data_IF_972322873934
#
_entry.id   IF_972322873934
#
_cell.length_a   1.000
_cell.length_b   1.000
_cell.length_c   1.000
_cell.angle_alpha   90.00
_cell.angle_beta   90.00
_cell.angle_gamma   90.00
#
_symmetry.space_group_name_H-M   'P 1'
#
loop_
_entity.id
_entity.type
_entity.pdbx_description
1 polymer ?
#
# COMPACT_ATOMS: atom_id res chain seq x y z
N UNK A 1 -21.91 -20.08 20.57
CA UNK A 1 -20.96 -19.99 19.46
C UNK A 1 -20.01 -18.56 19.06
N UNK A 2 -19.49 -17.71 20.10
CA UNK A 2 -19.27 -16.14 19.17
C UNK A 2 -18.29 -16.21 18.53
N UNK A 3 -18.16 -16.53 17.54
CA UNK A 3 -17.13 -16.47 16.29
C UNK A 3 -16.59 -14.73 16.92
N UNK A 4 -15.22 -14.89 17.05
CA UNK A 4 -14.51 -13.49 16.59
C UNK A 4 -15.04 -13.05 15.34
N UNK A 5 -15.69 -12.28 14.73
CA UNK A 5 -15.07 -11.57 13.53
C UNK A 5 -13.98 -10.76 13.51
N UNK A 6 -13.30 -11.81 12.66
CA UNK A 6 -11.71 -10.44 12.83
C UNK A 6 -11.82 -10.45 11.61
N UNK A 7 -11.18 -8.87 10.56
CA UNK A 7 -11.18 -8.69 9.58
C UNK A 7 -9.80 -8.39 8.72
N UNK A 8 -9.75 -8.59 7.81
CA UNK A 8 -8.74 -8.75 7.10
C UNK A 8 -8.81 -7.77 5.29
N UNK A 9 -8.12 -7.37 4.86
CA UNK A 9 -7.94 -6.63 3.85
C UNK A 9 -6.93 -6.94 3.13
N UNK A 10 -6.84 -7.26 1.72
CA UNK A 10 -5.71 -7.18 0.39
C UNK A 10 -5.53 -5.71 0.06
N UNK A 11 -4.32 -4.99 -0.14
CA UNK A 11 -3.78 -3.63 0.39
C UNK A 11 -2.53 -3.79 -0.80
N UNK A 12 -1.88 -2.84 -0.49
CA UNK A 12 -0.93 -2.43 -1.39
C UNK A 12 -0.57 -2.36 -2.24
N UNK A 13 0.14 -2.42 -3.25
CA UNK A 13 0.90 -2.06 -4.57
C UNK A 13 -0.15 -3.00 -5.28
N UNK A 14 -0.58 -4.16 -5.07
CA UNK A 14 -1.35 -5.57 -6.17
C UNK A 14 -2.74 -4.81 -5.74
N UNK A 15 -3.28 -4.80 -4.54
CA UNK A 15 -4.46 -4.26 -4.92
C UNK A 15 -4.49 -2.91 -5.54
N UNK A 16 -3.76 -1.88 -5.67
CA UNK A 16 -3.66 -0.79 -6.55
C UNK A 16 -3.43 -0.90 -8.12
N UNK A 17 -2.54 -2.24 -8.70
CA UNK A 17 -2.63 -2.37 -9.80
C UNK A 17 -3.97 -3.03 -10.06
N UNK A 18 -4.61 -3.94 -9.58
CA UNK A 18 -6.07 -4.76 -9.72
C UNK A 18 -7.04 -3.49 -10.09
N UNK A 19 -6.70 -2.64 -9.36
CA UNK A 19 -7.81 -1.38 -9.63
C UNK A 19 -7.67 0.08 -10.95
N UNK A 20 -6.11 0.66 -10.66
CA UNK A 20 -6.12 1.35 -12.11
C UNK A 20 -4.79 1.11 -12.98
N UNK A 21 -4.10 -0.26 -12.89
CA UNK A 21 -3.16 -0.85 -13.70
C UNK A 21 -2.34 -0.16 -13.75
N UNK A 22 -1.41 0.85 -12.84
CA UNK A 22 -0.44 1.69 -13.06
C UNK A 22 0.71 1.58 -12.80
N UNK A 23 0.97 0.04 -13.10
CA UNK A 23 2.02 -0.35 -12.90
C UNK A 23 2.11 -2.16 -12.51
N UNK A 24 2.96 -2.88 -12.70
CA UNK A 24 3.14 -4.46 -12.98
C UNK A 24 3.54 -4.56 -10.79
N UNK A 25 3.13 -4.97 -10.43
CA UNK A 25 3.35 -5.12 -8.63
C UNK A 25 3.04 -6.80 -8.50
N UNK A 26 3.75 -7.77 -8.01
CA UNK A 26 3.75 -9.17 -7.45
C UNK A 26 3.08 -9.63 -6.06
N UNK A 27 3.87 -8.74 -5.06
CA UNK A 27 3.97 -9.02 -3.94
C UNK A 27 2.32 -8.47 -3.16
N UNK A 28 2.06 -9.63 -2.86
CA UNK A 28 0.14 -9.46 -1.82
C UNK A 28 0.64 -8.84 -0.08
N UNK A 29 -0.12 -8.11 0.10
CA UNK A 29 -0.12 -7.54 1.54
C UNK A 29 -1.33 -7.52 1.73
N UNK A 30 -1.36 -9.00 2.63
CA UNK A 30 -2.60 -8.81 3.60
C UNK A 30 -2.72 -8.22 5.13
N UNK A 31 -3.68 -7.25 5.18
CA UNK A 31 -3.65 -6.62 6.62
C UNK A 31 -4.75 -7.28 7.34
N UNK A 32 -4.50 -7.28 8.39
CA UNK A 32 -5.03 -7.64 9.77
C UNK A 32 -5.61 -6.47 10.95
N UNK A 33 -6.68 -6.63 11.51
CA UNK A 33 -6.83 -5.66 12.50
C UNK A 33 -6.41 -6.28 13.71
N UNK A 34 -5.97 -7.75 14.21
CA UNK A 34 -5.96 -7.94 15.05
C UNK A 34 -4.11 -9.19 15.21
N UNK A 35 -3.73 -8.48 16.18
CA UNK A 35 -2.22 -9.22 16.25
C UNK A 35 -2.14 -10.66 16.54
N UNK A 36 -3.38 -11.01 17.69
CA UNK A 36 -3.56 -12.45 17.71
C UNK A 36 -3.64 -13.66 16.51
N UNK A 37 -4.10 -12.94 15.68
CA UNK A 37 -4.26 -13.94 13.84
C UNK A 37 -3.13 -14.01 13.57
N UNK A 38 -1.62 -13.53 13.62
CA UNK A 38 -0.18 -13.75 13.35
C UNK A 38 -0.22 -15.27 13.96
N UNK A 39 -0.32 -15.26 15.25
CA UNK A 39 -0.21 -16.87 15.75
C UNK A 39 -0.79 -17.97 15.39
N UNK A 40 -2.21 -17.56 14.40
CA UNK A 40 -2.52 -19.10 14.04
C UNK A 40 -1.64 -19.01 11.96
N UNK A 41 -0.85 -17.93 11.86
CA UNK A 41 -0.37 -17.74 10.36
C UNK A 41 1.16 -18.01 10.18
N UNK A 42 2.06 -18.00 11.33
CA UNK A 42 3.17 -18.59 12.22
C UNK A 42 3.09 -19.80 12.07
N UNK A 43 3.76 -20.24 11.04
CA UNK A 43 4.25 -21.84 10.47
C UNK A 43 5.06 -22.45 11.70
N UNK A 44 5.91 -22.16 12.88
CA UNK A 44 6.38 -22.50 13.66
C UNK A 44 5.64 -23.10 15.13
N UNK A 45 4.29 -22.29 14.90
CA UNK A 45 3.18 -22.57 15.64
C UNK A 45 2.02 -23.06 15.32
N UNK A 46 1.63 -23.16 14.31
CA UNK A 46 0.42 -23.67 13.32
C UNK A 46 0.72 -24.74 12.72
N UNK A 47 -0.24 -25.67 12.55
CA UNK A 47 -0.17 -27.03 11.90
C UNK A 47 -0.49 -26.60 10.15
N UNK A 48 0.09 -25.09 9.66
CA UNK A 48 -0.40 -25.05 7.90
C UNK A 48 -0.15 -26.05 7.33
N UNK A 49 -0.69 -26.27 5.87
CA UNK A 49 -0.44 -26.56 5.11
C UNK A 49 -0.34 -26.18 4.04
N UNK A 50 0.96 -26.16 3.17
CA UNK A 50 1.20 -25.37 2.06
C UNK A 50 0.84 -26.20 0.81
N UNK A 51 0.71 -25.85 -0.22
CA UNK A 51 0.37 -26.46 -1.57
C UNK A 51 1.61 -26.22 -2.03
N UNK A 52 2.16 -25.09 -1.91
CA UNK A 52 3.04 -24.81 -2.44
C UNK A 52 4.22 -24.11 -1.41
N UNK A 53 5.40 -24.73 -1.01
CA UNK A 53 5.87 -24.85 -0.04
C UNK A 53 6.61 -22.92 0.03
N UNK A 54 6.66 -21.97 0.63
CA UNK A 54 7.25 -20.65 0.59
C UNK A 54 8.97 -21.18 0.62
N UNK A 55 9.82 -20.49 0.13
CA UNK A 55 11.53 -20.83 -0.14
C UNK A 55 11.72 -20.51 1.68
N UNK A 56 11.47 -19.20 1.67
CA UNK A 56 11.59 -19.30 3.32
C UNK A 56 10.30 -17.93 3.81
N UNK A 57 10.25 -17.66 5.51
CA UNK A 57 9.09 -16.90 6.13
C UNK A 57 9.78 -16.14 7.20
N UNK A 58 9.36 -15.15 7.54
CA UNK A 58 9.68 -14.39 8.45
C UNK A 58 8.49 -13.63 9.33
N UNK A 59 8.75 -13.57 10.84
CA UNK A 59 7.86 -12.71 11.76
C UNK A 59 7.97 -12.30 13.21
N UNK A 60 7.60 -11.24 13.45
CA UNK A 60 7.81 -10.83 14.99
C UNK A 60 6.90 -10.95 15.72
N UNK A 61 5.67 -11.89 15.14
CA UNK A 61 4.64 -12.27 16.10
C UNK A 61 3.77 -11.16 16.33
N UNK A 62 4.20 -10.15 16.05
CA UNK A 62 3.17 -8.47 16.57
C UNK A 62 2.91 -7.80 15.27
N UNK A 63 3.85 -7.61 14.55
CA UNK A 63 3.33 -6.83 13.83
C UNK A 63 3.41 -7.17 12.12
N UNK A 64 4.12 -8.57 11.94
CA UNK A 64 3.70 -9.09 10.58
C UNK A 64 4.36 -10.71 10.91
N UNK A 65 3.69 -11.11 10.07
CA UNK A 65 3.98 -12.53 9.09
C UNK A 65 4.55 -12.82 7.55
N UNK A 66 5.67 -12.71 6.95
CA UNK A 66 5.80 -12.81 5.56
C UNK A 66 6.26 -13.84 4.91
N UNK A 67 5.89 -14.39 3.96
CA UNK A 67 6.37 -15.32 3.60
C UNK A 67 6.95 -15.47 1.82
N UNK A 68 8.54 -15.72 1.37
CA UNK A 68 9.33 -15.73 0.30
C UNK A 68 8.89 -16.88 -0.97
N UNK A 69 8.11 -16.80 -1.65
CA UNK A 69 8.71 -17.51 -2.88
C UNK A 69 9.41 -17.43 -4.09
N UNK A 70 10.52 -17.95 -4.17
CA UNK A 70 10.98 -17.90 -5.42
C UNK A 70 10.47 -17.76 -6.42
N UNK A 71 11.17 -17.14 -7.62
CA UNK A 71 10.56 -16.29 -8.90
C UNK A 71 9.20 -16.14 -9.03
N UNK A 72 8.64 -15.77 -7.63
CA UNK A 72 7.63 -15.57 -8.10
C UNK A 72 6.85 -14.49 -6.97
N UNK A 73 7.03 -13.95 -5.69
CA UNK A 73 6.94 -12.61 -4.82
C UNK A 73 6.79 -13.31 -3.75
N UNK A 74 6.11 -12.49 -2.51
CA UNK A 74 6.13 -11.61 -1.36
C UNK A 74 4.14 -11.81 -1.10
N UNK A 75 3.87 -13.25 0.34
CA UNK A 75 2.90 -12.83 0.82
C UNK A 75 3.23 -12.13 2.23
N UNK A 76 3.28 -10.73 2.61
CA UNK A 76 3.18 -9.92 3.55
C UNK A 76 1.71 -9.99 4.16
N UNK A 77 1.71 -10.68 5.49
CA UNK A 77 0.57 -10.57 6.31
C UNK A 77 1.09 -9.07 7.49
N UNK A 78 0.62 -7.75 7.15
CA UNK A 78 0.48 -7.14 8.34
C UNK A 78 -0.68 -6.35 9.37
N UNK A 79 0.15 -6.31 10.72
CA UNK A 79 -1.31 -6.02 11.64
C UNK A 79 -1.01 -4.00 11.22
N UNK A 80 -1.98 -3.74 10.59
CA UNK A 80 -2.27 -2.55 10.54
C UNK A 80 -4.06 -2.33 10.23
N UNK A 81 -4.70 -1.52 10.84
CA UNK A 81 -6.23 -1.50 10.95
C UNK A 81 -6.82 -0.20 9.38
N UNK A 82 -7.82 -0.13 9.74
CA UNK A 82 -8.22 1.02 8.61
C UNK A 82 -7.87 1.86 8.98
N UNK A 83 -7.33 3.39 8.14
CA UNK A 83 -7.05 4.79 8.52
C UNK A 83 -8.15 5.36 8.04
N UNK A 84 -9.24 5.54 6.70
CA UNK A 84 -10.13 5.97 5.73
C UNK A 84 -11.67 4.95 6.60
N UNK A 85 -12.28 6.12 6.16
CA UNK A 85 -14.35 5.67 6.83
C UNK A 85 -14.57 4.55 5.86
N UNK A 86 -14.16 4.89 4.30
CA UNK A 86 -14.59 3.65 3.28
C UNK A 86 -13.13 2.76 2.59
N UNK A 87 -12.60 2.36 3.98
CA UNK A 87 -11.05 1.66 3.84
C UNK A 87 -10.95 0.39 2.54
N UNK A 88 -11.94 -0.03 2.20
CA UNK A 88 -12.59 -1.44 1.21
C UNK A 88 -13.84 -1.17 0.57
N UNK A 89 -13.42 -1.69 -0.58
CA UNK A 89 -14.50 -2.21 -1.40
C UNK A 89 -14.69 -4.22 -1.24
N UNK A 90 -15.77 -4.43 -1.39
CA UNK A 90 -15.46 -6.32 -2.13
C UNK A 90 -15.76 -6.22 -3.36
N UNK A 91 -14.22 -6.93 -3.82
CA UNK A 91 -14.07 -7.07 -5.62
C UNK A 91 -14.03 -8.72 -5.60
N UNK A 92 -14.37 -9.19 -6.81
CA UNK A 92 -13.90 -10.37 -6.96
C UNK A 92 -12.74 -9.95 -7.59
N UNK A 93 -11.67 -11.44 -6.87
CA UNK A 93 -10.21 -11.21 -7.52
C UNK A 93 -10.07 -12.85 -7.33
N UNK A 94 -9.86 -13.81 -8.62
CA UNK A 94 -9.55 -15.18 -9.26
C UNK A 94 -10.56 -15.53 -8.34
N UNK A 95 -11.81 -15.34 -8.25
CA UNK A 95 -13.15 -16.25 -8.35
C UNK A 95 -13.51 -15.93 -6.98
N UNK A 96 -12.79 -15.15 -6.18
CA UNK A 96 -12.75 -15.22 -4.34
C UNK A 96 -13.20 -13.44 -4.38
N UNK A 97 -14.13 -13.59 -3.46
CA UNK A 97 -14.83 -12.32 -3.02
C UNK A 97 -13.60 -11.78 -1.83
N UNK A 98 -13.20 -10.21 -1.89
CA UNK A 98 -11.86 -9.55 -1.07
C UNK A 98 -12.05 -8.84 -0.93
N UNK A 99 -12.15 -7.76 0.54
CA UNK A 99 -12.08 -6.95 0.81
C UNK A 99 -10.86 -6.56 0.03
N UNK A 100 -10.77 -5.34 -0.91
CA UNK A 100 -9.73 -4.74 -1.56
C UNK A 100 -9.42 -3.63 -1.28
N UNK A 101 -8.53 -3.10 -0.50
CA UNK A 101 -8.60 -1.56 0.35
C UNK A 101 -8.54 -1.08 -1.38
N UNK A 102 -9.34 0.18 -1.01
CA UNK A 102 -9.27 1.34 -1.74
C UNK A 102 -8.08 2.10 -1.97
N UNK A 103 -7.89 2.78 -3.41
CA UNK A 103 -6.72 3.73 -3.35
C UNK A 103 -6.65 4.57 -2.27
N UNK A 104 -7.66 5.78 -1.87
CA UNK A 104 -6.79 6.66 -0.74
C UNK A 104 -6.48 5.73 0.43
N UNK A 105 -7.28 4.34 0.87
CA UNK A 105 -6.75 3.71 1.83
C UNK A 105 -5.35 3.56 1.78
N UNK A 106 -5.01 3.05 0.68
CA UNK A 106 -3.76 2.25 0.08
C UNK A 106 -2.34 3.51 0.44
N UNK A 107 -2.48 4.50 -0.31
CA UNK A 107 -1.98 5.86 -0.36
C UNK A 107 -2.27 6.61 1.50
N UNK A 108 -3.23 6.32 1.82
CA UNK A 108 -3.03 6.89 3.38
C UNK A 108 -2.08 5.83 4.49
N UNK A 109 -2.19 4.99 4.25
CA UNK A 109 -1.15 3.89 4.80
C UNK A 109 -0.03 3.53 4.01
N UNK A 110 0.49 4.38 3.02
CA UNK A 110 1.91 4.28 2.97
C UNK A 110 2.91 5.46 3.41
N UNK A 111 1.62 6.83 3.21
CA UNK A 111 1.90 8.21 4.02
C UNK A 111 1.86 7.84 5.49
N UNK A 112 1.11 7.43 6.24
CA UNK A 112 0.91 7.06 7.70
C UNK A 112 2.14 6.30 8.71
N UNK A 113 2.85 5.27 7.94
CA UNK A 113 3.56 4.05 8.26
C UNK A 113 4.73 4.42 7.55
N UNK A 114 4.59 4.50 6.20
CA UNK A 114 6.41 4.31 5.14
C UNK A 114 6.53 5.86 4.95
N UNK A 115 5.79 6.87 5.31
CA UNK A 115 6.33 7.94 4.77
C UNK A 115 7.50 8.85 4.91
N UNK A 116 8.21 8.27 5.63
CA UNK A 116 9.76 9.21 6.39
C UNK A 116 10.48 8.39 5.12
N UNK A 117 10.62 6.77 5.27
CA UNK A 117 10.98 6.05 4.40
C UNK A 117 10.59 5.66 2.91
N UNK A 118 9.99 6.97 2.57
CA UNK A 118 9.45 6.68 1.09
C UNK A 118 10.21 5.99 -0.23
N UNK A 119 9.99 5.14 -0.77
CA UNK A 119 10.58 4.72 -2.04
C UNK A 119 10.02 5.22 -3.23
N UNK A 120 11.22 5.43 -3.94
CA UNK A 120 10.68 5.81 -5.31
C UNK A 120 9.02 5.10 -6.02
N UNK A 121 8.86 3.79 -5.88
CA UNK A 121 7.70 3.22 -5.55
C UNK A 121 6.56 4.30 -5.72
N UNK A 122 7.10 4.30 -4.38
CA UNK A 122 5.46 4.65 -3.32
C UNK A 122 5.54 6.43 -4.05
N UNK A 123 6.31 6.95 -4.34
CA UNK A 123 6.49 8.65 -5.34
C UNK A 123 5.73 8.38 -6.63
N UNK A 124 6.06 6.94 -7.19
CA UNK A 124 5.05 6.94 -8.48
C UNK A 124 3.48 6.45 -8.23
N UNK A 125 3.56 5.74 -6.98
CA UNK A 125 2.16 4.99 -6.44
C UNK A 125 1.20 6.17 -6.51
N UNK A 126 1.96 7.73 -5.32
CA UNK A 126 1.00 8.66 -5.23
C UNK A 126 0.47 9.80 -6.31
N UNK A 127 1.55 9.49 -7.48
CA UNK A 127 1.39 10.70 -8.44
C UNK A 127 0.33 9.67 -9.53
N UNK A 128 0.60 8.10 -9.35
CA UNK A 128 -0.62 7.52 -10.57
C UNK A 128 -2.03 7.61 -9.52
N UNK A 129 -1.77 7.81 -8.21
CA UNK A 129 -3.16 7.66 -7.67
C UNK A 129 -4.03 9.12 -8.11
N UNK A 130 -3.22 10.52 -7.63
CA UNK A 130 -3.67 11.82 -8.13
C UNK A 130 -4.43 11.84 -9.07
N UNK A 131 -4.21 11.26 -10.27
CA UNK A 131 -4.88 10.91 -11.70
C UNK A 131 -6.59 10.89 -11.81
N UNK A 132 -6.80 10.10 -10.97
CA UNK A 132 -8.25 9.64 -11.25
C UNK A 132 -8.97 9.93 -9.46
N UNK A 133 -8.26 10.20 -8.82
CA UNK A 133 -8.66 9.80 -7.20
C UNK A 133 -7.78 11.15 -6.49
N UNK A 134 -7.49 12.17 -6.88
CA UNK A 134 -7.11 12.96 -6.29
C UNK A 134 -7.69 13.43 -4.73
N UNK A 135 -8.89 14.39 -5.17
CA UNK A 135 -9.87 14.48 -3.95
C UNK A 135 -10.23 13.37 -2.86
N UNK A 136 -10.52 12.40 -3.05
CA UNK A 136 -10.31 11.25 -2.45
C UNK A 136 -9.22 11.33 -1.49
N UNK A 137 -8.13 11.53 -2.03
CA UNK A 137 -6.69 10.85 -1.77
C UNK A 137 -6.15 11.83 -0.64
N UNK A 138 -6.56 13.81 -0.89
CA UNK A 138 -6.84 14.31 -0.42
C UNK A 138 -7.51 14.60 0.87
N UNK A 139 -8.50 14.68 0.89
CA UNK A 139 -9.29 14.06 2.05
C UNK A 139 -9.52 13.31 3.39
N UNK A 140 -8.84 12.13 2.89
CA UNK A 140 -8.29 11.12 3.71
C UNK A 140 -7.12 11.33 4.68
N UNK A 141 -5.68 12.06 3.30
CA UNK A 141 -4.61 12.61 4.04
C UNK A 141 -4.67 13.73 5.06
N UNK A 142 -5.71 14.84 5.19
CA UNK A 142 -6.42 15.62 6.12
C UNK A 142 -6.33 15.40 7.50
N UNK A 143 -6.71 13.84 7.57
CA UNK A 143 -6.45 13.51 8.81
C UNK A 143 -5.03 13.31 9.73
N UNK A 144 -4.17 13.18 9.00
CA UNK A 144 -2.66 12.76 8.96
C UNK A 144 -1.54 13.78 8.68
N UNK A 145 -1.92 15.24 9.01
CA UNK A 145 -0.92 16.48 8.92
C UNK A 145 0.07 16.00 8.92
N UNK A 146 0.68 15.91 10.07
CA UNK A 146 1.95 15.27 10.59
C UNK A 146 2.92 14.78 9.89
N UNK A 147 2.06 13.26 9.32
CA UNK A 147 2.87 12.53 8.46
C UNK A 147 2.58 13.04 7.00
N UNK A 148 1.83 13.60 6.25
CA UNK A 148 2.06 14.35 4.95
C UNK A 148 3.28 14.96 5.59
N UNK A 149 3.74 16.00 6.11
CA UNK A 149 4.62 17.03 6.27
C UNK A 149 5.79 16.06 6.35
N UNK A 150 6.14 15.25 6.96
CA UNK A 150 7.64 14.25 7.13
C UNK A 150 7.70 13.55 5.95
N UNK A 151 6.62 12.87 5.24
CA UNK A 151 6.57 12.44 3.76
C UNK A 151 7.22 13.63 2.80
N UNK A 152 6.31 14.67 3.10
CA UNK A 152 7.18 15.57 1.85
C UNK A 152 8.55 16.33 2.01
N UNK A 153 8.62 16.44 3.21
CA UNK A 153 10.00 16.94 3.34
C UNK A 153 10.91 15.45 3.42
N UNK A 154 11.04 13.76 3.51
CA UNK A 154 11.25 13.04 2.55
C UNK A 154 11.58 12.98 1.80
N UNK A 155 10.79 13.64 0.58
CA UNK A 155 10.47 13.64 -0.95
C UNK A 155 11.66 14.61 -1.59
N UNK A 156 11.27 15.85 -0.63
CA UNK A 156 11.98 17.08 -1.00
C UNK A 156 13.32 16.90 -0.76
N UNK A 157 14.22 15.71 0.07
CA UNK A 157 15.47 15.33 0.20
C UNK A 157 15.96 14.38 -1.46
N UNK A 158 15.15 13.77 -1.58
CA UNK A 158 15.36 13.20 -2.87
C UNK A 158 16.15 13.87 -4.25
N UNK A 159 17.33 13.12 -4.41
CA UNK A 159 17.48 13.45 -6.08
C UNK A 159 16.71 13.23 -7.33
N UNK A 160 16.20 14.04 -7.30
CA UNK A 160 15.21 14.10 -8.51
C UNK A 160 15.57 13.02 -9.86
N UNK A 161 16.36 12.99 -10.16
CA UNK A 161 17.48 12.26 -11.60
C UNK A 161 17.34 10.68 -10.82
N UNK A 162 17.56 10.82 -9.92
CA UNK A 162 17.75 9.11 -9.06
C UNK A 162 16.59 8.65 -9.26
N UNK A 163 15.38 9.36 -8.68
CA UNK A 163 14.04 8.97 -8.34
C UNK A 163 13.42 9.36 -9.73
N UNK A 164 13.80 9.68 -11.03
CA UNK A 164 13.10 9.24 -11.82
C UNK A 164 14.25 8.18 -12.97
N UNK A 165 15.09 8.42 -12.81
CA UNK A 165 15.78 6.69 -13.69
C UNK A 165 15.47 5.35 -12.67
N UNK A 166 14.87 5.54 -11.04
CA UNK A 166 14.34 4.34 -10.44
C UNK A 166 13.23 4.00 -11.23
N UNK A 167 12.12 5.46 -10.88
CA UNK A 167 10.56 5.05 -11.44
C UNK A 167 11.11 4.62 -12.72
N UNK A 168 12.05 4.60 -13.78
CA UNK A 168 11.98 3.84 -15.36
C UNK A 168 11.78 2.88 -15.16
N UNK A 169 12.58 1.84 -14.40
CA UNK A 169 12.87 0.81 -13.94
C UNK A 169 11.66 -0.33 -13.81
N UNK A 170 10.61 0.34 -13.44
CA UNK A 170 9.18 0.25 -13.11
C UNK A 170 8.86 -0.63 -14.09
N UNK A 171 7.61 -1.66 -13.82
CA UNK A 171 6.96 -2.10 -15.51
C UNK A 171 5.86 -1.37 -15.33
N UNK A 172 5.65 -0.25 -15.73
CA UNK A 172 4.88 0.79 -15.87
C UNK A 172 3.82 0.59 -17.01
N UNK A 173 2.87 0.40 -16.72
CA UNK A 173 1.54 0.78 -17.58
C UNK A 173 1.90 1.60 -18.86
N UNK A 174 1.13 1.22 -20.09
CA UNK A 174 1.34 2.28 -21.33
C UNK A 174 0.49 3.52 -20.83
N UNK A 175 -0.45 3.43 -20.08
CA UNK A 175 -1.58 4.57 -19.88
C UNK A 175 -0.77 6.07 -18.71
N UNK A 176 0.32 5.13 -17.75
CA UNK A 176 0.82 5.58 -16.93
C UNK A 176 2.35 5.99 -17.28
N UNK A 177 3.13 5.52 -18.19
CA UNK A 177 4.49 6.27 -19.06
C UNK A 177 4.66 7.26 -18.91
N UNK A 178 3.44 8.53 -19.93
CA UNK A 178 4.18 9.63 -19.22
C UNK A 178 4.09 10.18 -18.14
N UNK A 179 3.36 9.58 -17.10
CA UNK A 179 3.46 10.18 -15.37
C UNK A 179 4.36 9.99 -14.90
N UNK A 180 5.72 8.91 -15.23
CA UNK A 180 6.86 8.49 -14.63
C UNK A 180 8.00 9.59 -14.42
N UNK A 181 7.85 10.72 -15.86
CA UNK A 181 8.61 11.86 -15.62
C UNK A 181 8.96 12.66 -14.54
N UNK A 182 7.12 12.94 -14.18
CA UNK A 182 7.14 13.97 -13.45
C UNK A 182 6.45 13.53 -12.04
N UNK A 183 6.89 12.31 -11.90
CA UNK A 183 6.20 11.46 -10.33
C UNK A 183 6.38 12.23 -9.19
N UNK A 184 7.65 12.77 -9.31
CA UNK A 184 8.33 13.27 -7.98
C UNK A 184 7.28 14.41 -7.77
N UNK A 185 6.96 15.54 -8.99
CA UNK A 185 6.39 17.10 -8.77
C UNK A 185 4.93 16.85 -8.19
N UNK A 186 4.50 15.54 -9.15
CA UNK A 186 3.01 15.56 -8.93
C UNK A 186 2.51 15.04 -7.35
N UNK A 187 3.64 14.23 -7.18
CA UNK A 187 3.35 13.85 -5.46
C UNK A 187 3.57 14.70 -4.59
N UNK A 188 4.72 16.09 -4.35
CA UNK A 188 4.83 16.68 -3.84
C UNK A 188 3.78 17.66 -3.98
N UNK A 189 3.22 18.22 -4.99
CA UNK A 189 1.99 18.98 -5.29
C UNK A 189 0.85 18.40 -4.77
N UNK A 190 0.65 16.89 -4.67
CA UNK A 190 -0.38 16.23 -3.41
C UNK A 190 -0.09 16.78 -2.46
N UNK A 191 0.84 16.48 -1.54
CA UNK A 191 1.37 16.44 -0.12
C UNK A 191 1.04 18.13 -0.37
N UNK A 192 1.66 19.27 -0.90
CA UNK A 192 1.18 20.34 -0.74
C UNK A 192 -0.45 21.29 -0.60
N UNK A 193 -1.12 20.56 -1.73
CA UNK A 193 -2.64 20.62 -1.63
C UNK A 193 -2.87 20.08 -0.03
N UNK A 194 -2.60 18.99 0.61
CA UNK A 194 -3.31 18.47 1.84
C UNK A 194 -2.46 19.42 2.67
N UNK A 195 -1.64 20.21 3.06
CA UNK A 195 -1.17 20.99 3.65
C UNK A 195 -1.92 22.58 3.75
N UNK A 196 -1.91 22.83 2.35
CA UNK A 196 -2.36 24.16 2.09
C UNK A 196 -4.25 24.52 2.68
N UNK A 197 -4.81 23.22 2.15
CA UNK A 197 -5.98 23.20 1.92
C UNK A 197 -6.80 22.65 3.55
N UNK A 198 -8.21 23.37 3.45
CA UNK A 198 -8.63 23.48 4.99
C UNK A 198 -9.59 21.72 4.37
N UNK A 199 -9.63 20.89 5.40
CA UNK A 199 -10.06 19.82 5.76
C UNK A 199 -12.18 19.70 5.30
N UNK A 200 -12.12 19.28 4.11
CA UNK A 200 -13.63 19.22 4.00
C UNK A 200 -14.35 18.74 4.75
N UNK A 201 -15.47 19.53 5.33
CA UNK A 201 -16.44 18.81 6.42
C UNK A 201 -17.22 17.83 5.92
#
# INVERSE_FOLDING_TARGET
>A
MGGYDFEWSFGGGTAMMIQIAHRESHDIDIFLDDPQLLGFIDPSRSGLHFNIAPTDYLGDGLHFQKFAFEDIGEIDFIVAGPLTEAPFVTREVEGRAVRLETIPEIIAKKVYYRGSEAKPRDIFDIAAAARSHLGDMVNALHAFPVQVSRTKAQLEKLNPEFVRLTIAQLMIMPDYEASAADSLDTALAVLDEVLVSPATR
#
